data_IF_480534036921
#
_entry.id   IF_480534036921
#
_cell.length_a   1.000
_cell.length_b   1.000
_cell.length_c   1.000
_cell.angle_alpha   90.00
_cell.angle_beta   90.00
_cell.angle_gamma   90.00
#
_symmetry.space_group_name_H-M   'P 1'
#
loop_
_entity.id
_entity.type
_entity.pdbx_description
1 polymer ?
#
# COMPACT_ATOMS: atom_id res chain seq x y z
N UNK A 1 -0.05 9.08 12.90
CA UNK A 1 0.98 7.55 13.06
C UNK A 1 0.59 6.93 11.80
N UNK A 2 1.18 6.53 11.73
CA UNK A 2 0.91 5.27 10.40
C UNK A 2 0.49 3.69 11.01
N UNK A 3 -1.24 3.43 10.77
CA UNK A 3 -1.29 2.26 11.28
C UNK A 3 -1.05 1.23 9.89
N UNK A 4 -0.24 -0.03 10.25
CA UNK A 4 -0.73 -1.05 9.17
C UNK A 4 -0.66 -2.24 9.59
N UNK A 5 -2.51 -2.51 9.08
CA UNK A 5 -3.07 -3.65 9.49
C UNK A 5 -2.30 -4.92 8.07
N UNK A 6 -1.49 -5.75 9.11
CA UNK A 6 -1.35 -6.96 8.78
C UNK A 6 -1.69 -7.99 8.13
N UNK A 7 -1.56 -9.37 7.38
CA UNK A 7 -2.27 -10.25 7.50
C UNK A 7 -1.24 -11.75 8.54
N UNK A 8 -1.97 -12.55 9.17
CA UNK A 8 -1.09 -13.28 9.30
C UNK A 8 0.04 -14.02 9.04
N UNK A 9 0.01 -13.96 7.41
CA UNK A 9 0.77 -14.53 6.62
C UNK A 9 2.52 -13.54 6.39
N UNK A 10 2.05 -12.27 6.42
CA UNK A 10 2.80 -11.43 6.96
C UNK A 10 3.71 -11.09 7.90
N UNK A 11 2.65 -11.20 8.96
CA UNK A 11 3.29 -10.88 10.82
C UNK A 11 4.92 -12.29 10.68
N UNK A 12 4.06 -13.21 10.15
CA UNK A 12 5.46 -14.55 9.79
C UNK A 12 6.54 -14.32 9.03
N UNK A 13 6.36 -13.61 8.47
CA UNK A 13 7.26 -13.58 7.29
C UNK A 13 8.30 -12.40 7.63
N UNK A 14 7.50 -11.09 8.86
CA UNK A 14 8.64 -9.80 8.79
C UNK A 14 8.97 -9.46 9.79
N UNK A 15 8.78 -10.38 11.04
CA UNK A 15 9.09 -9.90 11.90
C UNK A 15 8.77 -8.94 13.25
N UNK A 16 7.59 -8.17 12.49
CA UNK A 16 7.09 -7.38 12.50
C UNK A 16 6.43 -7.77 14.01
N UNK A 17 6.28 -6.66 15.45
CA UNK A 17 5.45 -6.97 17.00
C UNK A 17 4.01 -6.31 16.55
N UNK A 18 3.48 -7.00 16.65
CA UNK A 18 1.66 -7.01 17.18
C UNK A 18 1.56 -5.75 17.93
N UNK A 19 1.31 -4.87 17.84
CA UNK A 19 0.65 -3.86 18.61
C UNK A 19 -1.32 -3.63 18.70
N UNK A 20 -1.37 -3.11 19.58
CA UNK A 20 -2.72 -2.77 20.20
C UNK A 20 -3.48 -1.90 19.02
N UNK A 21 -4.81 -1.71 18.31
CA UNK A 21 -5.57 -1.13 17.67
C UNK A 21 -6.09 -0.34 18.50
N UNK A 22 -5.96 1.42 18.00
CA UNK A 22 -6.62 2.19 18.27
C UNK A 22 -7.83 2.64 17.16
N UNK A 23 -9.45 2.55 17.61
CA UNK A 23 -10.18 2.42 16.78
C UNK A 23 -10.56 3.87 16.08
N UNK A 24 -9.94 4.81 17.20
CA UNK A 24 -10.17 6.22 16.90
C UNK A 24 -9.52 6.92 15.97
N UNK A 25 -8.26 6.18 15.21
CA UNK A 25 -7.93 6.73 14.36
C UNK A 25 -8.49 6.78 12.92
N UNK A 26 -8.17 7.93 12.03
CA UNK A 26 -8.61 8.64 10.52
C UNK A 26 -8.37 7.17 9.98
N UNK A 27 -9.33 6.11 9.12
CA UNK A 27 -8.95 5.42 8.18
C UNK A 27 -7.80 6.20 7.18
N UNK A 28 -8.00 7.15 6.71
CA UNK A 28 -6.76 7.91 6.00
C UNK A 28 -5.15 7.78 6.36
N UNK A 29 -5.27 7.23 7.70
CA UNK A 29 -3.86 7.06 8.11
C UNK A 29 -3.86 5.34 8.45
N UNK A 30 -4.66 4.98 8.32
CA UNK A 30 -4.65 2.91 8.15
C UNK A 30 -4.50 2.63 6.85
N UNK A 31 -3.89 1.63 6.65
CA UNK A 31 -3.39 0.57 5.52
C UNK A 31 -3.34 -0.79 5.94
N UNK A 32 -3.82 -0.85 4.70
CA UNK A 32 -3.66 -2.96 4.87
C UNK A 32 -2.94 -3.50 4.46
N UNK A 33 -2.00 -4.30 4.28
CA UNK A 33 -0.77 -4.85 3.91
C UNK A 33 -0.77 -6.45 3.50
N UNK A 34 -0.67 -6.90 2.63
CA UNK A 34 -0.57 -8.29 2.40
C UNK A 34 0.69 -9.21 1.72
N UNK A 35 1.45 -10.01 1.97
CA UNK A 35 2.20 -10.72 1.08
C UNK A 35 1.55 -11.71 0.22
N UNK A 36 2.08 -11.59 -1.21
CA UNK A 36 1.73 -12.13 -2.04
C UNK A 36 2.70 -13.10 -3.30
N UNK A 37 2.49 -14.26 -4.02
CA UNK A 37 3.25 -14.05 -4.80
C UNK A 37 3.09 -14.24 -6.30
N UNK A 38 3.73 -13.51 -6.84
CA UNK A 38 3.70 -13.32 -8.53
C UNK A 38 4.84 -12.91 -9.28
N UNK A 39 5.43 -13.58 -10.13
CA UNK A 39 6.55 -13.58 -10.82
C UNK A 39 7.95 -14.40 -10.11
N UNK A 40 7.49 -15.40 -9.60
CA UNK A 40 8.15 -15.78 -8.88
C UNK A 40 8.96 -15.39 -7.57
N UNK A 41 8.51 -14.40 -7.37
CA UNK A 41 9.12 -13.86 -6.20
C UNK A 41 8.09 -13.05 -5.29
N UNK A 42 8.31 -13.09 -3.67
CA UNK A 42 7.25 -12.48 -3.41
C UNK A 42 7.06 -10.92 -3.26
N UNK A 43 6.09 -10.46 -3.16
CA UNK A 43 5.52 -9.20 -3.19
C UNK A 43 4.58 -8.79 -2.62
N UNK A 44 4.69 -7.34 -2.00
CA UNK A 44 3.67 -6.62 -1.01
C UNK A 44 3.18 -5.77 -1.06
N UNK A 45 1.67 -5.86 -1.64
CA UNK A 45 0.92 -5.15 -1.60
C UNK A 45 0.39 -4.39 -0.35
N UNK A 46 0.41 -2.77 -0.37
CA UNK A 46 -0.22 -2.06 0.56
C UNK A 46 -1.32 -0.80 -0.05
N UNK A 47 -2.46 -1.06 1.16
CA UNK A 47 -3.75 -0.41 0.32
C UNK A 47 -4.04 0.10 1.55
N UNK A 48 -4.70 1.68 0.94
CA UNK A 48 -5.31 2.41 2.25
C UNK A 48 -7.33 1.96 2.32
N UNK A 49 -7.32 2.17 3.45
CA UNK A 49 -8.56 2.25 4.07
C UNK A 49 -9.70 3.20 3.91
N UNK A 50 -9.05 3.67 3.97
CA UNK A 50 -10.38 5.44 3.41
C UNK A 50 -10.40 5.14 1.74
N UNK A 51 -9.09 5.30 0.89
CA UNK A 51 -9.37 5.68 -0.58
C UNK A 51 -9.00 4.26 -1.56
N UNK A 52 -8.57 2.84 -0.77
CA UNK A 52 -7.82 1.99 -1.32
C UNK A 52 -7.14 2.20 -2.77
N UNK A 53 -6.35 3.28 -2.29
CA UNK A 53 -5.35 4.01 -3.28
C UNK A 53 -4.10 2.68 -2.49
N UNK A 54 -3.24 2.29 -3.58
CA UNK A 54 -2.15 0.72 -3.24
C UNK A 54 -1.10 1.11 -3.76
N UNK A 55 -0.16 0.53 -3.69
CA UNK A 55 1.02 0.37 -4.36
C UNK A 55 1.61 -0.97 -4.01
N UNK A 56 2.60 -1.55 -4.68
CA UNK A 56 3.13 -2.89 -4.64
C UNK A 56 4.60 -2.95 -4.80
N UNK A 57 5.28 -3.44 -3.62
CA UNK A 57 6.79 -3.67 -3.61
C UNK A 57 6.95 -5.07 -4.07
N UNK A 58 7.41 -5.12 -5.16
CA UNK A 58 7.97 -6.20 -5.75
C UNK A 58 9.44 -6.73 -5.17
N UNK A 59 9.64 -8.02 -4.97
CA UNK A 59 10.90 -8.81 -4.58
C UNK A 59 11.06 -8.62 -3.11
N UNK A 60 10.01 -8.48 -2.52
CA UNK A 60 10.09 -8.33 -0.80
C UNK A 60 11.34 -9.45 -0.79
N UNK A 61 12.12 -9.41 0.66
CA UNK A 61 12.93 -10.43 1.22
C UNK A 61 12.82 -10.22 2.65
N UNK A 62 13.56 -11.04 3.60
CA UNK A 62 13.70 -10.76 4.84
C UNK A 62 14.16 -9.88 5.23
N UNK A 63 15.16 -9.09 4.58
CA UNK A 63 16.35 -7.97 4.37
C UNK A 63 15.41 -6.78 4.65
N UNK A 64 14.21 -7.01 3.77
CA UNK A 64 13.54 -5.24 3.76
C UNK A 64 12.75 -5.09 4.43
N UNK A 65 12.21 -5.86 5.55
CA UNK A 65 11.85 -5.89 6.50
C UNK A 65 11.97 -5.18 7.89
N UNK A 66 13.66 -4.94 7.77
CA UNK A 66 13.79 -4.37 8.91
C UNK A 66 13.70 -3.07 8.62
N UNK A 67 14.19 -2.75 7.31
CA UNK A 67 13.71 -0.96 6.79
C UNK A 67 12.28 -0.85 6.32
N UNK A 68 11.48 -1.50 7.08
CA UNK A 68 10.56 -1.30 5.87
C UNK A 68 10.00 -0.19 6.24
N UNK A 69 9.69 0.02 6.96
CA UNK A 69 9.30 2.04 7.69
C UNK A 69 9.70 3.05 6.07
N UNK A 70 11.35 3.15 6.16
CA UNK A 70 11.90 3.78 5.12
C UNK A 70 11.71 3.31 3.72
N UNK A 71 11.35 1.86 2.86
CA UNK A 71 10.47 1.60 1.94
C UNK A 71 9.44 2.10 1.87
N UNK A 72 8.43 1.53 2.80
CA UNK A 72 7.29 2.26 2.47
C UNK A 72 6.91 3.38 2.38
N UNK A 73 7.56 4.40 3.06
CA UNK A 73 7.19 6.07 2.84
C UNK A 73 8.13 6.69 1.70
N UNK A 74 9.11 5.83 1.43
CA UNK A 74 10.02 6.15 -0.10
C UNK A 74 8.75 6.02 -1.32
N UNK A 75 7.92 4.83 -1.29
CA UNK A 75 7.40 4.47 -2.46
C UNK A 75 6.38 5.10 -2.14
N UNK A 76 5.75 5.60 -0.95
CA UNK A 76 4.47 6.06 -1.21
C UNK A 76 4.19 7.42 -1.36
N UNK A 77 5.85 8.21 -1.25
CA UNK A 77 6.28 9.43 -1.71
C UNK A 77 6.34 9.16 -3.65
N UNK A 78 7.14 9.07 -4.09
CA UNK A 78 7.18 8.29 -5.24
C UNK A 78 5.42 8.17 -5.88
N UNK A 79 5.26 6.98 -5.73
CA UNK A 79 3.76 6.81 -6.42
C UNK A 79 2.67 8.04 -5.93
N UNK A 80 2.74 9.40 -4.89
CA UNK A 80 1.87 9.95 -4.53
C UNK A 80 2.48 11.42 -5.66
N UNK A 81 3.32 11.26 -6.02
CA UNK A 81 4.30 12.44 -6.75
C UNK A 81 4.10 11.90 -7.89
N UNK A 82 4.48 10.51 -8.44
CA UNK A 82 3.54 10.37 -10.00
C UNK A 82 2.25 10.32 -10.17
N UNK A 83 1.23 10.08 -9.18
CA UNK A 83 0.15 10.65 -9.19
C UNK A 83 -0.31 12.37 -9.26
N UNK A 84 0.96 13.25 -9.20
CA UNK A 84 0.81 14.11 -9.35
C UNK A 84 0.38 15.18 -7.93
N UNK A 85 0.37 14.49 -7.09
CA UNK A 85 -0.02 15.23 -5.64
C UNK A 85 1.13 16.27 -4.96
N UNK A 86 0.63 17.55 -4.70
CA UNK A 86 2.14 18.44 -5.00
C UNK A 86 2.97 18.01 -3.34
N UNK A 87 3.93 18.81 -3.23
CA UNK A 87 5.20 18.11 -2.51
C UNK A 87 4.30 18.47 -0.87
N UNK A 88 3.88 19.77 -1.07
CA UNK A 88 3.30 20.27 0.12
C UNK A 88 2.08 19.44 1.00
N UNK A 89 1.17 19.08 0.21
CA UNK A 89 0.15 18.07 0.47
C UNK A 89 0.52 16.61 1.29
N UNK A 90 1.72 16.18 0.32
CA UNK A 90 2.67 14.98 0.08
C UNK A 90 3.30 15.10 2.09
N UNK A 91 4.13 16.13 2.03
CA UNK A 91 5.26 16.80 3.01
C UNK A 91 4.23 16.17 4.10
N UNK A 92 2.56 17.00 4.36
CA UNK A 92 1.75 17.16 5.19
C UNK A 92 1.53 15.85 5.48
N UNK A 93 1.01 15.24 4.62
CA UNK A 93 0.35 13.69 5.21
C UNK A 93 1.38 13.11 5.56
N UNK A 94 2.94 13.05 5.14
CA UNK A 94 3.69 11.77 5.79
C UNK A 94 4.64 12.46 6.97
N UNK A 95 4.21 14.02 7.52
CA UNK A 95 4.63 14.41 8.62
C UNK A 95 4.81 13.31 10.09
N UNK A 96 3.15 12.83 9.58
CA UNK A 96 2.59 11.92 10.30
C UNK A 96 2.90 11.11 10.41
N UNK A 97 3.59 10.38 9.80
CA UNK A 97 4.05 8.69 9.47
C UNK A 97 5.67 8.56 10.44
N UNK A 98 5.90 10.26 10.91
CA UNK A 98 7.34 9.53 11.73
C UNK A 98 7.11 8.12 13.30
N UNK A 99 5.63 7.83 13.32
CA UNK A 99 5.55 6.90 13.54
C UNK A 99 4.92 6.09 13.13
N UNK A 100 5.24 4.48 13.01
CA UNK A 100 4.44 3.67 11.88
C UNK A 100 3.89 2.07 13.51
N UNK A 101 2.87 1.86 13.47
CA UNK A 101 2.39 0.59 14.71
C UNK A 101 1.89 -0.63 13.29
N UNK A 102 2.11 -1.50 13.92
CA UNK A 102 1.77 -2.80 13.19
C UNK A 102 0.38 -3.61 14.09
N UNK A 103 -0.74 -4.16 13.70
CA UNK A 103 -1.33 -4.70 14.03
C UNK A 103 -1.82 -5.33 13.10
N UNK A 104 -2.98 -6.45 13.68
CA UNK A 104 -3.59 -7.47 13.47
C UNK A 104 -4.88 -7.03 12.09
N UNK A 105 -4.79 -7.31 11.10
CA UNK A 105 -5.96 -7.20 10.04
C UNK A 105 -7.13 -7.36 10.89
N UNK A 106 -8.17 -6.55 10.59
CA UNK A 106 -9.71 -6.41 10.60
C UNK A 106 -10.54 -6.60 9.82
N UNK A 107 -10.22 -5.79 8.55
CA UNK A 107 -11.35 -5.64 7.48
C UNK A 107 -11.23 -6.71 6.24
N UNK A 108 -12.30 -7.24 6.21
CA UNK A 108 -12.62 -8.07 5.18
C UNK A 108 -12.60 -8.02 3.99
N UNK A 109 -13.14 -6.66 3.79
CA UNK A 109 -13.51 -5.83 2.81
C UNK A 109 -12.13 -5.46 2.10
N UNK A 110 -11.42 -4.90 2.78
CA UNK A 110 -9.90 -4.37 2.37
C UNK A 110 -9.43 -5.34 1.53
N UNK A 111 -9.18 -6.82 2.44
CA UNK A 111 -8.82 -8.11 2.31
C UNK A 111 -9.19 -8.01 0.58
N UNK A 112 -10.02 -8.73 0.59
CA UNK A 112 -11.27 -8.82 -0.88
C UNK A 112 -10.56 -7.56 -1.85
N UNK A 113 -10.86 -6.13 -1.59
CA UNK A 113 -9.92 -5.44 -2.52
C UNK A 113 -8.93 -5.71 -2.74
N UNK A 114 -7.85 -5.95 -1.99
CA UNK A 114 -6.44 -6.07 -2.61
C UNK A 114 -6.21 -7.48 -2.96
N UNK A 115 -7.17 -8.44 -2.96
CA UNK A 115 -7.03 -9.79 -3.74
C UNK A 115 -7.20 -9.96 -5.03
N UNK A 116 -8.27 -8.74 -5.58
CA UNK A 116 -8.74 -8.15 -6.63
C UNK A 116 -7.98 -7.56 -7.38
N UNK A 117 -7.12 -6.00 -6.66
CA UNK A 117 -5.93 -5.67 -7.36
C UNK A 117 -4.94 -6.55 -7.62
N UNK A 118 -4.40 -7.47 -6.87
CA UNK A 118 -3.88 -7.99 -6.75
C UNK A 118 -3.62 -9.50 -8.40
N UNK A 119 -4.85 -9.69 -8.62
CA UNK A 119 -5.09 -10.19 -10.23
C UNK A 119 -5.14 -9.37 -11.26
N UNK A 120 -5.65 -8.15 -10.87
CA UNK A 120 -5.74 -7.00 -11.99
C UNK A 120 -3.86 -7.49 -12.27
N UNK A 121 -3.20 -6.96 -11.39
CA UNK A 121 -1.94 -6.58 -11.34
C UNK A 121 -1.34 -8.16 -12.33
N UNK A 122 -1.56 -9.34 -11.90
CA UNK A 122 -1.31 -10.51 -12.36
C UNK A 122 -1.36 -10.38 -14.00
N UNK A 123 -2.35 -9.84 -14.55
CA UNK A 123 -2.80 -9.58 -16.55
C UNK A 123 -1.43 -8.68 -16.64
N UNK A 124 -1.04 -7.60 -15.79
CA UNK A 124 -0.68 -6.31 -16.19
C UNK A 124 1.38 -6.62 -16.30
N UNK A 125 1.24 -7.15 -15.50
CA UNK A 125 2.51 -7.42 -15.31
C UNK A 125 3.64 -8.04 -16.18
N UNK A 126 3.26 -8.84 -17.41
CA UNK A 126 4.05 -9.25 -18.53
C UNK A 126 5.11 -8.41 -19.25
N UNK A 127 4.24 -7.34 -19.43
CA UNK A 127 5.13 -5.90 -20.39
C UNK A 127 6.34 -5.32 -18.89
N UNK A 128 6.39 -5.69 -18.29
CA UNK A 128 7.10 -5.05 -17.18
C UNK A 128 8.12 -6.41 -16.31
N UNK A 129 8.15 -6.99 -17.01
CA UNK A 129 9.24 -8.72 -16.91
C UNK A 129 10.36 -8.56 -17.97
N UNK A 130 11.92 -8.46 -17.03
CA UNK A 130 11.62 -9.07 -16.00
C UNK A 130 11.59 -7.73 -14.48
N UNK A 131 11.08 -8.31 -13.70
CA UNK A 131 11.49 -7.02 -12.32
C UNK A 131 12.46 -6.58 -11.89
N UNK A 132 13.11 -5.25 -12.76
CA UNK A 132 13.95 -4.65 -12.54
C UNK A 132 13.64 -3.68 -11.27
N UNK A 133 12.97 -3.03 -10.94
CA UNK A 133 12.57 -2.12 -9.67
C UNK A 133 11.78 -2.65 -8.82
N UNK A 134 11.89 -2.37 -7.31
CA UNK A 134 11.06 -2.74 -6.38
C UNK A 134 9.89 -2.11 -6.62
N UNK A 135 9.79 -0.67 -6.35
CA UNK A 135 8.65 0.15 -6.61
C UNK A 135 8.41 0.25 -7.87
N UNK A 136 7.31 -0.34 -8.48
CA UNK A 136 7.09 -0.32 -10.66
C UNK A 136 6.29 1.23 -10.70
N UNK A 137 6.43 2.33 -10.42
CA UNK A 137 5.44 3.39 -10.52
C UNK A 137 4.61 3.40 -11.53
N UNK A 138 4.69 2.75 -12.91
CA UNK A 138 3.75 3.18 -13.82
C UNK A 138 2.52 2.05 -13.64
N UNK A 139 2.82 0.47 -13.42
CA UNK A 139 2.26 -0.36 -12.89
C UNK A 139 1.27 0.33 -11.47
N UNK A 140 2.04 0.59 -10.74
CA UNK A 140 1.34 1.39 -9.42
C UNK A 140 0.27 2.29 -9.47
N UNK A 141 0.78 2.60 -10.82
CA UNK A 141 -0.25 3.89 -11.11
C UNK A 141 -1.66 3.46 -12.39
N UNK A 142 -1.49 2.31 -13.12
CA UNK A 142 -2.12 1.82 -13.37
C UNK A 142 -3.34 0.97 -12.82
N UNK A 143 -2.86 0.52 -11.59
CA UNK A 143 -4.09 -0.12 -10.54
C UNK A 143 -4.47 1.19 -9.75
N UNK A 144 -3.36 2.59 -9.45
CA UNK A 144 -4.54 3.33 -9.25
C UNK A 144 -5.64 3.78 -9.64
N UNK A 145 -5.71 3.94 -11.44
CA UNK A 145 -6.67 4.14 -12.15
C UNK A 145 -7.20 3.07 -12.55
N UNK A 146 -7.56 2.12 -11.83
CA UNK A 146 -8.34 0.73 -11.60
C UNK A 146 -9.65 0.98 -11.02
N UNK A 147 -10.91 0.49 -11.71
CA UNK A 147 -12.41 1.12 -11.30
C UNK A 147 -12.26 -0.45 -9.97
N UNK A 148 -12.82 -0.07 -8.69
CA UNK A 148 -12.93 -0.77 -7.64
C UNK A 148 -14.39 -0.86 -7.21
N UNK A 149 -15.15 -2.02 -7.17
CA UNK A 149 -16.39 -2.19 -7.05
C UNK A 149 -17.09 -1.63 -5.66
N UNK A 150 -16.16 -1.40 -4.44
CA UNK A 150 -16.78 -0.76 -3.64
C UNK A 150 -16.10 0.93 -2.90
N UNK A 151 -15.83 1.23 -4.31
CA UNK A 151 -16.37 2.51 -4.67
C UNK A 151 -16.70 3.29 -5.34
N UNK A 152 -17.21 4.92 -5.42
CA UNK A 152 -17.83 5.70 -6.37
C UNK A 152 -16.52 6.42 -6.88
N UNK A 153 -15.39 6.02 -6.98
CA UNK A 153 -14.31 7.04 -7.65
C UNK A 153 -13.37 6.14 -7.59
N UNK A 154 -12.30 6.34 -8.53
CA UNK A 154 -10.66 5.64 -8.46
C UNK A 154 -9.92 6.05 -7.37
N UNK A 155 -9.42 5.17 -6.92
CA UNK A 155 -8.39 5.05 -5.96
C UNK A 155 -7.39 6.46 -6.29
N UNK A 156 -6.91 6.86 -7.24
CA UNK A 156 -5.68 7.90 -7.10
C UNK A 156 -6.38 9.11 -7.05
N UNK A 157 -8.34 9.68 -7.80
CA UNK A 157 -8.41 10.37 -7.43
C UNK A 157 -8.75 10.81 -6.25
N UNK A 158 -9.43 9.74 -5.90
CA UNK A 158 -10.28 9.83 -3.95
C UNK A 158 -8.94 10.07 -3.37
N UNK A 159 -7.55 9.35 -3.66
CA UNK A 159 -6.69 10.18 -2.52
C UNK A 159 -5.86 11.30 -2.61
N UNK A 160 -5.90 11.67 -3.78
CA UNK A 160 -6.00 13.30 -4.43
C UNK A 160 -6.79 14.13 -3.36
N UNK A 161 -7.78 14.21 -3.61
CA UNK A 161 -9.87 14.75 -2.74
C UNK A 161 -8.65 14.39 -0.92
N UNK A 162 -8.84 13.12 -0.77
CA UNK A 162 -8.68 13.09 0.09
C UNK A 162 -7.50 13.82 1.03
N UNK A 163 -6.64 14.19 0.81
CA UNK A 163 -5.17 14.71 0.99
C UNK A 163 -5.19 16.41 0.95
N UNK A 164 -6.12 17.13 -0.21
CA UNK A 164 -6.55 18.29 0.06
C UNK A 164 -7.76 18.64 0.76
N UNK A 165 -8.32 17.91 1.17
CA UNK A 165 -9.07 18.46 2.72
C UNK A 165 -8.39 18.96 4.25
#
# INVERSE_FOLDING_TARGET
MITISCTKKLFDSSAFIEEQDNELEDELYKWHANVFRMAKKNNLIIMNNKTRYCFILFGIRKEHYKNFKEIFLNALIENLKADGISEPLINNYTSNANSMKFIKTYDRSVLGSMTDMVKMTEFMIEDYLPIQEMNIIELNKINNGTPLVKLKKFPNQFMREALSI
#
